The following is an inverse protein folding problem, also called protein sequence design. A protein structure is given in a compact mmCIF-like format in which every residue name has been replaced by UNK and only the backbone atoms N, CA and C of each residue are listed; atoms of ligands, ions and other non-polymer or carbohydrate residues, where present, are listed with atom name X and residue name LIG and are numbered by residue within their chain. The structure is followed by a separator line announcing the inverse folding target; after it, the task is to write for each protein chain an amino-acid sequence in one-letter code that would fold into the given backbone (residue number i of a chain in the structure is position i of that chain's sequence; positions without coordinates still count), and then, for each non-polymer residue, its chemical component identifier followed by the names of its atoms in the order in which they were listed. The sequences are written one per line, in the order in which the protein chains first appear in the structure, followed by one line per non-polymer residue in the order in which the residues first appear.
data_IF_114328508106
#
_entry.id   IF_114328508106
#
_cell.length_a   1.000
_cell.length_b   1.000
_cell.length_c   1.000
_cell.angle_alpha   90.00
_cell.angle_beta   90.00
_cell.angle_gamma   90.00
#
_symmetry.space_group_name_H-M   'P 1'
#
loop_
_entity.id
_entity.type
_entity.pdbx_description
1 polymer ?
#
# COMPACT_ATOMS: atom_id res chain seq x y z
N UNK A 1 -11.56 -17.75 0.06
CA UNK A 1 -11.32 -18.07 -1.57
C UNK A 1 -10.21 -17.51 -2.07
N UNK A 2 -10.97 -16.03 -1.61
CA UNK A 2 -9.56 -15.00 -1.71
C UNK A 2 -8.52 -14.76 -1.15
N UNK A 3 -8.33 -14.68 0.32
CA UNK A 3 -6.78 -14.58 0.78
C UNK A 3 -6.27 -15.64 0.73
N UNK A 4 -6.37 -16.78 -0.08
CA UNK A 4 -5.14 -17.66 -0.56
C UNK A 4 -4.37 -17.49 -1.41
N UNK A 5 -5.22 -16.74 -2.36
CA UNK A 5 -4.80 -16.14 -4.03
C UNK A 5 -3.77 -14.64 -3.38
N UNK A 6 -4.71 -13.58 -2.29
CA UNK A 6 -3.96 -12.28 -2.08
C UNK A 6 -2.97 -12.89 -1.10
N UNK A 7 -2.95 -13.79 -0.37
CA UNK A 7 -2.18 -13.51 1.43
C UNK A 7 -3.42 -12.59 2.29
N UNK A 8 -4.08 -11.39 1.73
CA UNK A 8 -4.36 -11.02 2.91
C UNK A 8 -6.25 -11.74 3.37
N UNK A 9 -5.46 -11.77 4.53
CA UNK A 9 -7.23 -12.42 5.76
C UNK A 9 -8.25 -11.13 5.93
N UNK A 10 -7.42 -9.64 6.25
CA UNK A 10 -8.46 -9.20 6.55
C UNK A 10 -8.14 -7.63 6.03
N UNK A 11 -9.22 -6.50 5.61
CA UNK A 11 -9.10 -5.42 5.28
C UNK A 11 -9.62 -4.48 6.18
N UNK A 12 -8.91 -3.20 6.76
CA UNK A 12 -9.50 -2.89 8.01
C UNK A 12 -10.49 -1.43 7.20
N UNK A 13 -11.13 -1.22 8.14
CA UNK A 13 -12.45 -0.33 7.59
C UNK A 13 -12.10 1.57 7.81
N UNK A 14 -11.13 2.09 7.75
CA UNK A 14 -11.11 2.99 7.78
C UNK A 14 -9.73 3.68 7.52
N UNK A 15 -9.22 5.01 7.58
CA UNK A 15 -7.89 5.33 7.05
C UNK A 15 -6.77 5.90 7.93
N UNK A 16 -5.54 5.36 7.04
CA UNK A 16 -4.60 5.47 7.74
C UNK A 16 -4.24 7.30 7.40
N UNK A 17 -3.50 7.58 8.89
CA UNK A 17 -2.82 9.14 8.80
C UNK A 17 -1.67 8.82 9.39
N UNK A 18 -0.95 9.46 9.01
CA UNK A 18 0.56 9.71 9.24
C UNK A 18 0.57 11.34 10.16
N UNK A 19 1.59 10.99 10.51
CA UNK A 19 2.58 12.27 11.30
C UNK A 19 3.01 13.24 9.74
N UNK A 20 3.37 14.26 10.59
CA UNK A 20 3.57 15.66 9.27
C UNK A 20 4.56 15.25 8.91
N UNK A 21 5.76 14.30 9.02
CA UNK A 21 6.72 13.66 8.11
C UNK A 21 6.28 13.21 7.40
N UNK A 22 5.52 12.21 7.30
CA UNK A 22 5.38 11.18 6.29
C UNK A 22 3.53 11.28 5.62
N UNK A 23 3.54 12.70 5.06
CA UNK A 23 2.15 12.99 4.43
C UNK A 23 2.57 13.68 3.62
N UNK A 24 1.94 14.21 2.23
CA UNK A 24 1.99 15.15 1.31
C UNK A 24 1.32 16.58 1.75
N UNK A 25 0.23 16.55 1.86
CA UNK A 25 -0.23 17.74 1.89
C UNK A 25 -1.68 17.66 3.08
N UNK A 26 -2.07 16.50 3.28
CA UNK A 26 -3.29 16.15 4.36
C UNK A 26 -2.94 14.78 5.02
N UNK A 27 -2.85 14.77 6.23
CA UNK A 27 -2.84 13.29 6.62
C UNK A 27 -3.09 12.05 6.10
N UNK A 28 -4.08 12.08 5.41
CA UNK A 28 -4.59 10.70 4.44
C UNK A 28 -3.96 10.73 3.50
N UNK A 29 -3.21 11.44 2.69
CA UNK A 29 -2.20 11.40 1.96
C UNK A 29 -0.45 10.83 2.28
N UNK A 30 -0.88 8.99 2.05
CA UNK A 30 0.09 8.43 3.16
C UNK A 30 1.74 8.61 2.09
N UNK A 31 2.38 9.17 2.84
CA UNK A 31 3.89 9.53 1.63
C UNK A 31 4.63 8.15 2.05
N UNK A 32 4.65 7.09 1.62
CA UNK A 32 5.64 6.32 1.63
C UNK A 32 7.20 6.78 0.88
N UNK A 33 8.01 6.27 1.83
CA UNK A 33 9.54 6.62 1.43
C UNK A 33 10.39 5.22 1.84
N UNK A 34 9.80 4.61 2.61
CA UNK A 34 10.69 2.89 2.81
C UNK A 34 9.97 2.09 2.45
N UNK A 35 10.34 1.41 1.10
CA UNK A 35 10.26 0.34 -0.10
C UNK A 35 10.80 -0.75 0.14
N UNK A 36 10.55 -2.09 0.44
CA UNK A 36 11.21 -3.19 0.81
C UNK A 36 11.50 -3.18 -1.01
N UNK A 37 12.66 -4.15 -0.97
CA UNK A 37 13.31 -4.87 -2.26
C UNK A 37 12.78 -5.26 -3.00
N UNK A 38 11.86 -5.02 -4.21
CA UNK A 38 11.14 -6.20 -4.97
C UNK A 38 11.60 -5.36 -6.59
N UNK A 39 11.51 -6.37 -7.13
CA UNK A 39 11.39 -5.19 -8.60
C UNK A 39 9.70 -4.49 -8.91
N UNK A 40 8.65 -4.58 -8.19
CA UNK A 40 8.15 -3.44 -8.40
C UNK A 40 8.40 -2.17 -7.84
N UNK A 41 9.73 -2.01 -6.76
CA UNK A 41 9.59 -0.85 -6.26
C UNK A 41 11.13 -0.57 -6.86
N UNK A 42 11.67 -1.36 -7.59
CA UNK A 42 12.83 -0.91 -8.63
C UNK A 42 13.17 0.65 -8.74
N UNK A 43 13.70 1.69 -8.51
CA UNK A 43 14.10 2.79 -8.71
C UNK A 43 12.91 3.48 -8.72
N UNK A 44 11.92 3.38 -7.43
CA UNK A 44 11.09 4.09 -6.85
C UNK A 44 11.63 4.69 -5.83
N UNK A 45 11.55 5.80 -5.35
CA UNK A 45 12.32 6.71 -4.24
C UNK A 45 11.20 7.30 -3.38
N UNK A 46 9.76 7.15 -3.60
CA UNK A 46 8.77 7.48 -3.07
C UNK A 46 7.62 7.05 -3.70
N UNK A 47 6.46 6.40 -2.71
CA UNK A 47 4.93 6.40 -3.47
C UNK A 47 3.93 7.29 -2.56
N UNK A 48 2.50 7.67 -3.21
CA UNK A 48 1.87 8.54 -2.40
C UNK A 48 0.47 7.33 -2.90
N UNK A 49 -0.19 7.33 -1.40
CA UNK A 49 -1.32 6.60 -1.66
C UNK A 49 -2.32 7.28 -0.77
N UNK A 50 -3.54 7.88 -1.27
CA UNK A 50 -4.25 8.78 -0.71
C UNK A 50 -5.62 7.58 -0.04
N UNK A 51 -6.18 8.43 1.15
CA UNK A 51 -7.14 6.91 1.37
C UNK A 51 -6.74 6.12 1.73
N UNK A 52 -5.20 5.35 2.33
CA UNK A 52 -5.09 4.14 2.52
C UNK A 52 -5.63 3.63 3.39
N UNK A 53 -5.66 2.14 3.32
CA UNK A 53 -6.06 1.49 4.67
C UNK A 53 -4.97 -0.03 4.73
N UNK A 54 -4.69 -0.45 5.90
CA UNK A 54 -3.85 -1.79 5.77
C UNK A 54 -4.56 -2.95 5.75
N UNK A 55 -3.59 -4.14 5.92
CA UNK A 55 -3.91 -5.64 5.65
C UNK A 55 -3.72 -5.85 7.61
N UNK A 56 -4.26 -7.34 7.24
CA UNK A 56 -3.64 -8.24 8.31
C UNK A 56 -3.57 -9.71 6.97
N UNK A 57 -2.43 -9.82 7.09
CA UNK A 57 -1.76 -11.17 5.94
C UNK A 57 -1.91 -12.49 6.59
N UNK A 58 -1.32 -13.35 5.92
CA UNK A 58 -0.95 -14.75 6.00
C UNK A 58 0.03 -14.58 6.49
N UNK A 59 0.78 -15.68 7.09
CA UNK A 59 2.51 -15.38 7.18
C UNK A 59 3.27 -16.39 6.01
N UNK A 60 2.49 -17.00 4.93
CA UNK A 60 2.88 -18.15 4.22
C UNK A 60 2.62 -17.54 3.05
N UNK A 61 3.19 -17.45 2.12
CA UNK A 61 3.57 -17.17 0.57
C UNK A 61 2.88 -15.59 0.35
N UNK A 62 3.28 -14.81 1.01
CA UNK A 62 2.71 -13.18 0.87
C UNK A 62 3.85 -12.31 1.68
N UNK A 63 4.02 -11.44 0.64
CA UNK A 63 5.61 -10.54 0.99
C UNK A 63 4.69 -8.73 1.16
N UNK A 64 4.93 -8.05 2.61
CA UNK A 64 4.71 -6.97 2.78
C UNK A 64 5.89 -5.97 1.76
N UNK A 65 5.79 -5.45 0.25
CA UNK A 65 6.42 -4.72 0.01
C UNK A 65 6.35 -3.25 0.18
N UNK A 66 5.34 -2.81 0.88
CA UNK A 66 5.26 -1.74 1.22
C UNK A 66 4.03 -1.04 3.15
N UNK A 67 5.16 -0.99 3.97
CA UNK A 67 4.35 -0.93 5.62
C UNK A 67 4.30 0.76 5.62
N UNK A 68 3.24 0.98 6.82
CA UNK A 68 3.29 2.29 7.33
C UNK A 68 4.27 2.51 8.41
N UNK A 69 4.57 4.00 8.35
CA UNK A 69 5.69 4.31 10.02
C UNK A 69 5.29 3.64 11.46
N UNK A 70 6.07 3.83 12.30
CA UNK A 70 5.99 3.69 13.19
C UNK A 70 5.54 4.56 14.09
N UNK A 71 4.73 5.46 13.50
CA UNK A 71 3.85 7.06 13.84
C UNK A 71 2.48 6.98 13.44
N UNK A 72 2.29 6.13 12.68
CA UNK A 72 0.61 5.95 11.94
C UNK A 72 -0.30 5.62 13.09
N UNK A 73 -1.09 6.44 12.40
CA UNK A 73 -2.38 6.63 13.27
C UNK A 73 -3.27 5.64 12.75
N UNK A 74 -4.81 5.43 12.93
CA UNK A 74 -5.72 5.17 11.98
C UNK A 74 -7.02 5.33 12.77
N UNK A 75 -7.58 5.97 11.51
CA UNK A 75 -9.12 6.57 12.25
C UNK A 75 -10.41 5.61 11.57
N UNK A 76 -10.78 4.74 12.55
CA UNK A 76 -12.00 3.94 12.05
C UNK A 76 -13.17 4.68 11.74
N UNK A 77 -14.07 3.49 10.66
CA UNK A 77 -15.26 4.52 9.87
C UNK A 77 -16.42 4.33 10.71
N UNK A 78 -16.07 3.25 11.93
CA UNK A 78 -17.80 2.51 12.63
C UNK A 78 -17.92 3.76 13.64
N UNK A 79 -16.56 3.94 14.03
CA UNK A 79 -17.09 5.40 15.46
C UNK A 79 -16.09 6.61 15.20
N UNK A 80 -15.08 6.47 14.19
CA UNK A 80 -14.30 7.64 14.26
C UNK A 80 -13.04 7.87 15.08
N UNK A 81 -12.89 6.88 16.12
CA UNK A 81 -11.70 6.75 16.85
C UNK A 81 -10.62 6.95 16.18
N UNK A 82 -9.35 7.34 16.41
CA UNK A 82 -7.91 7.49 16.09
C UNK A 82 -7.49 6.38 17.27
N UNK A 83 -6.16 5.71 16.29
CA UNK A 83 -5.99 4.67 17.46
C UNK A 83 -4.28 4.68 16.73
N UNK A 84 -2.96 4.37 17.16
CA UNK A 84 -2.11 4.45 16.90
C UNK A 84 -1.86 2.67 16.47
N UNK A 85 -1.48 2.59 15.23
CA UNK A 85 -1.18 1.10 14.64
C UNK A 85 0.00 0.63 14.41
N UNK A 86 1.04 1.66 14.33
CA UNK A 86 2.45 1.11 13.88
C UNK A 86 2.68 0.63 12.91
N UNK A 87 3.48 -0.26 12.77
CA UNK A 87 4.16 -0.36 11.42
C UNK A 87 3.36 -1.48 10.85
N UNK A 88 1.98 -1.15 10.10
CA UNK A 88 1.37 -3.11 9.48
C UNK A 88 1.58 -2.88 7.89
N UNK A 89 1.13 -3.62 6.81
CA UNK A 89 1.25 -3.63 5.19
C UNK A 89 0.31 -3.07 5.01
N UNK A 90 0.52 -2.02 3.92
CA UNK A 90 -0.58 -1.70 2.73
C UNK A 90 0.07 -1.28 1.62
N UNK A 91 0.50 -2.22 1.10
CA UNK A 91 0.89 -2.87 -0.32
C UNK A 91 1.54 -4.72 -0.22
N UNK A 92 0.99 -5.73 -0.03
CA UNK A 92 1.73 -6.88 -0.29
C UNK A 92 1.50 -7.30 -1.69
N UNK A 93 1.98 -8.75 -1.92
CA UNK A 93 2.26 -9.32 -3.03
C UNK A 93 2.16 -10.59 -2.74
N UNK A 94 1.86 -11.71 -3.71
CA UNK A 94 1.92 -12.71 -3.49
C UNK A 94 1.45 -13.78 -4.99
N UNK A 95 2.56 -15.14 -4.49
CA UNK A 95 2.66 -15.75 -5.95
C UNK A 95 1.78 -17.00 -5.83
N UNK A 96 0.81 -17.67 -6.37
CA UNK A 96 -0.35 -18.47 -5.73
C UNK A 96 -0.34 -19.04 -7.30
N UNK A 97 -0.11 -20.71 -6.98
CA UNK A 97 0.72 -21.59 -8.35
C UNK A 97 1.59 -20.64 -9.05
N UNK A 98 0.87 -20.57 -10.43
CA UNK A 98 1.47 -19.64 -11.65
C UNK A 98 1.10 -18.19 -12.23
N UNK A 99 0.65 -17.96 -10.80
CA UNK A 99 -0.54 -16.32 -10.85
C UNK A 99 0.38 -15.22 -10.06
N UNK A 100 0.08 -13.72 -10.27
CA UNK A 100 0.91 -12.95 -9.46
C UNK A 100 -0.64 -12.07 -9.30
N UNK A 101 -0.58 -11.65 -7.45
CA UNK A 101 -1.06 -10.92 -7.46
C UNK A 101 -0.85 -9.70 -6.75
N UNK A 102 -0.95 -8.60 -6.36
CA UNK A 102 -1.01 -7.44 -6.33
C UNK A 102 -1.83 -6.75 -4.79
N UNK A 103 -2.42 -6.59 -3.83
CA UNK A 103 -3.29 -5.66 -3.09
C UNK A 103 -2.59 -4.78 -2.59
N UNK A 104 -3.23 -3.34 -2.90
CA UNK A 104 -2.50 -2.22 -2.30
C UNK A 104 -3.90 -1.20 -1.80
N UNK A 105 -3.68 -1.01 -0.35
CA UNK A 105 -4.44 -0.34 0.33
C UNK A 105 -5.25 0.76 -0.39
N UNK A 106 -4.82 1.45 -1.06
CA UNK A 106 -5.57 2.94 -1.65
C UNK A 106 -6.10 2.92 -2.93
N UNK A 107 -7.22 2.59 -3.91
CA UNK A 107 -7.56 2.74 -4.90
C UNK A 107 -7.67 4.35 -5.47
N UNK A 108 -7.28 5.48 -4.96
CA UNK A 108 -7.51 6.53 -5.10
C UNK A 108 -5.76 6.66 -5.59
N UNK A 109 -4.85 6.53 -5.88
CA UNK A 109 -3.76 6.50 -5.93
C UNK A 109 -3.98 6.54 -7.40
N UNK A 110 -4.37 5.91 -8.00
CA UNK A 110 -4.76 5.42 -9.49
C UNK A 110 -5.82 6.82 -10.55
N UNK A 111 -5.94 7.87 -9.84
CA UNK A 111 -7.19 8.75 -10.39
C UNK A 111 -5.67 9.67 -10.76
N UNK A 112 -6.01 10.12 -12.07
CA UNK A 112 -5.27 11.45 -12.71
C UNK A 112 -5.36 12.87 -11.60
N UNK A 113 -4.92 12.62 -10.45
CA UNK A 113 -4.78 13.75 -10.20
C UNK A 113 -3.14 14.36 -9.02
N UNK A 114 -3.22 15.25 -8.70
CA UNK A 114 -1.47 15.86 -7.73
C UNK A 114 -1.45 14.92 -6.54
N UNK A 115 -2.44 13.96 -6.05
CA UNK A 115 -2.35 12.78 -5.19
C UNK A 115 -2.42 11.38 -5.67
N UNK A 116 -2.76 11.55 -6.94
CA UNK A 116 -3.25 10.20 -7.38
C UNK A 116 -1.86 9.87 -8.02
N UNK A 117 -1.75 9.40 -9.47
CA UNK A 117 -1.06 8.70 -10.27
C UNK A 117 -0.08 9.79 -10.49
N UNK A 118 -0.08 11.11 -10.72
CA UNK A 118 0.93 12.18 -11.02
C UNK A 118 1.87 12.40 -10.00
N UNK A 119 1.66 11.82 -8.60
CA UNK A 119 2.11 12.15 -7.51
C UNK A 119 3.47 11.18 -7.16
N UNK A 120 4.57 12.24 -6.78
CA UNK A 120 5.47 10.84 -6.46
C UNK A 120 6.18 10.11 -7.70
N UNK A 121 6.31 9.49 -7.70
CA UNK A 121 6.50 8.16 -8.37
C UNK A 121 5.93 7.36 -8.87
N UNK A 122 4.44 7.32 -8.60
CA UNK A 122 3.59 6.39 -8.47
C UNK A 122 3.09 6.10 -10.03
N UNK A 123 3.62 6.79 -11.42
CA UNK A 123 3.42 6.68 -12.72
C UNK A 123 4.50 5.21 -12.76
N UNK A 124 6.18 5.39 -12.25
CA UNK A 124 6.64 4.14 -12.08
C UNK A 124 6.30 2.93 -11.78
N UNK A 125 5.95 3.17 -10.41
CA UNK A 125 5.06 2.24 -9.28
C UNK A 125 4.39 1.66 -10.12
N UNK A 126 3.30 1.77 -10.72
CA UNK A 126 1.98 1.40 -11.72
C UNK A 126 2.78 0.14 -13.02
N UNK A 127 3.73 1.32 -13.57
CA UNK A 127 4.12 0.51 -14.56
C UNK A 127 4.83 -0.88 -14.02
N UNK A 128 6.01 -0.97 -12.94
CA UNK A 128 6.50 -1.77 -12.60
C UNK A 128 5.51 -2.90 -12.04
N UNK A 129 3.99 -2.48 -11.24
CA UNK A 129 3.14 -3.31 -11.37
C UNK A 129 2.92 -4.26 -12.43
N UNK A 130 2.02 -3.35 -13.32
CA UNK A 130 1.95 -3.75 -15.05
C UNK A 130 3.22 -4.94 -15.27
N UNK A 131 4.26 -4.52 -15.48
CA UNK A 131 5.28 -5.21 -15.71
C UNK A 131 5.62 -6.82 -15.11
N UNK A 132 5.32 -6.82 -13.61
CA UNK A 132 5.82 -7.97 -12.79
C UNK A 132 4.08 -8.54 -12.82
N UNK A 133 3.15 -7.86 -13.12
CA UNK A 133 1.72 -9.53 -13.26
C UNK A 133 1.82 -9.73 -14.86
N UNK A 134 2.86 -9.09 -16.06
CA UNK A 134 2.47 -9.56 -17.46
C UNK A 134 3.65 -10.53 -17.35
N UNK A 135 5.10 -10.58 -16.18
CA UNK A 135 6.13 -11.45 -16.35
C UNK A 135 6.92 -10.73 -17.42
N UNK A 136 7.02 -9.54 -17.23
CA UNK A 136 8.04 -9.02 -18.08
C UNK A 136 9.57 -8.51 -17.39
N UNK A 137 9.50 -9.04 -15.99
CA UNK A 137 10.37 -8.48 -15.08
C UNK A 137 11.25 -9.50 -14.73
#
# INVERSE_FOLDING_TARGET
MLYKMTGVRRFWNGSIQEAHSHFLVNKENVLVTELFNHPITEGITQVVLPNCTFFTITEEDVEDIIVTSEKSDFKYNIDGDIGGIGVVPICVVSEFFNGRCVTVGSSDWLIEDDFGLDAGDNITFLSNIIKWLSFET
#
